data_IF_895118035846
#
_entry.id   IF_895118035846
#
_cell.length_a   1.000
_cell.length_b   1.000
_cell.length_c   1.000
_cell.angle_alpha   90.00
_cell.angle_beta   90.00
_cell.angle_gamma   90.00
#
_symmetry.space_group_name_H-M   'P 1'
#
loop_
_entity.id
_entity.type
_entity.pdbx_description
1 polymer ?
#
# COMPACT_ATOMS: atom_id res chain seq x y z
N UNK A 1 45.39 3.85 16.52
CA UNK A 1 44.07 4.84 16.51
C UNK A 1 42.97 4.18 15.47
N UNK A 2 41.91 3.27 16.28
CA UNK A 2 40.75 2.66 15.16
C UNK A 2 39.99 3.00 15.01
N UNK A 3 39.38 3.35 13.74
CA UNK A 3 38.48 3.75 13.05
C UNK A 3 37.25 2.43 12.59
N UNK A 4 36.85 1.84 13.40
CA UNK A 4 35.45 1.00 13.50
C UNK A 4 34.74 1.03 12.02
N UNK A 5 34.48 0.80 10.68
CA UNK A 5 33.54 0.94 9.57
C UNK A 5 32.35 -0.16 10.04
N UNK A 6 31.51 -0.17 10.77
CA UNK A 6 30.33 -0.80 10.94
C UNK A 6 29.47 -0.66 9.32
N UNK A 7 30.04 -1.91 8.13
CA UNK A 7 28.83 -1.88 7.45
C UNK A 7 27.98 -2.10 7.49
N UNK A 8 26.77 -1.69 7.39
CA UNK A 8 25.36 -2.48 7.73
C UNK A 8 25.13 -3.01 5.52
N UNK A 9 25.43 -4.42 6.49
CA UNK A 9 25.03 -5.51 5.41
C UNK A 9 23.05 -5.33 5.32
N UNK A 10 23.24 -4.56 3.69
CA UNK A 10 21.57 -4.78 3.47
C UNK A 10 21.56 -6.08 3.41
N UNK A 11 20.06 -6.57 4.30
CA UNK A 11 19.65 -7.94 4.32
C UNK A 11 18.43 -7.46 3.13
N UNK A 12 19.56 -8.78 1.70
CA UNK A 12 18.22 -8.75 1.01
C UNK A 12 17.54 -9.94 1.44
N UNK A 13 15.89 -9.37 1.58
CA UNK A 13 14.68 -10.42 2.01
C UNK A 13 14.61 -10.68 0.64
N UNK A 14 14.62 -11.57 0.05
CA UNK A 14 14.15 -12.10 -1.09
C UNK A 14 12.42 -12.50 -0.56
N UNK A 15 11.58 -11.01 -1.20
CA UNK A 15 10.26 -11.24 -1.35
C UNK A 15 9.91 -11.92 -2.46
N UNK A 16 9.95 -13.37 -2.17
CA UNK A 16 9.53 -14.01 -3.62
C UNK A 16 8.13 -13.26 -4.36
N UNK A 17 8.25 -12.85 -5.37
CA UNK A 17 7.05 -12.42 -6.50
C UNK A 17 6.51 -13.55 -6.53
N UNK A 18 5.54 -13.72 -5.36
CA UNK A 18 4.21 -14.16 -5.50
C UNK A 18 3.26 -13.81 -7.03
N UNK A 19 3.62 -14.62 -8.06
CA UNK A 19 2.68 -13.94 -9.65
C UNK A 19 1.54 -14.82 -8.97
N UNK A 20 0.44 -14.09 -8.75
CA UNK A 20 -1.25 -14.61 -8.39
C UNK A 20 -1.69 -13.99 -9.59
N UNK A 21 -2.69 -14.74 -10.38
CA UNK A 21 -3.72 -14.59 -11.19
C UNK A 21 -4.34 -13.09 -11.35
N UNK A 22 -4.48 -12.65 -12.70
CA UNK A 22 -4.72 -11.37 -12.92
C UNK A 22 -6.34 -11.23 -12.25
N UNK A 23 -6.62 -11.21 -11.17
CA UNK A 23 -8.05 -11.20 -10.89
C UNK A 23 -8.36 -10.73 -9.05
N UNK A 24 -7.72 -11.16 -8.35
CA UNK A 24 -7.93 -11.23 -7.14
C UNK A 24 -6.45 -10.49 -6.18
N UNK A 25 -7.39 -9.32 -4.98
CA UNK A 25 -6.96 -9.03 -4.66
C UNK A 25 -7.56 -7.38 -4.19
N UNK A 26 -7.09 -6.71 -3.15
CA UNK A 26 -7.29 -5.18 -3.25
C UNK A 26 -6.42 -4.15 -3.94
N UNK A 27 -7.42 -3.26 -4.73
CA UNK A 27 -6.94 -2.62 -5.19
C UNK A 27 -7.18 -1.27 -5.00
N UNK A 28 -6.32 -0.62 -4.96
CA UNK A 28 -6.33 1.42 -4.37
C UNK A 28 -6.40 1.96 -5.63
N UNK A 29 -7.17 2.78 -5.73
CA UNK A 29 -7.33 3.76 -6.76
C UNK A 29 -7.22 5.12 -6.02
N UNK A 30 -5.96 5.89 -7.16
CA UNK A 30 -5.54 7.01 -6.80
C UNK A 30 -6.06 8.38 -7.90
N UNK A 31 -6.53 9.49 -6.94
CA UNK A 31 -7.26 10.40 -8.14
C UNK A 31 -6.43 11.47 -8.31
N UNK A 32 -4.95 10.93 -8.13
CA UNK A 32 -3.51 12.16 -8.51
C UNK A 32 -3.13 11.38 -9.75
N UNK A 33 -3.59 12.53 -10.60
CA UNK A 33 -2.99 12.25 -12.37
C UNK A 33 -1.49 13.06 -12.13
N UNK A 34 -0.21 11.78 -11.76
CA UNK A 34 1.09 11.81 -12.33
C UNK A 34 1.45 11.96 -13.83
N UNK A 35 2.49 11.81 -13.51
CA UNK A 35 2.87 11.13 -15.07
C UNK A 35 2.87 9.66 -15.46
N UNK A 36 2.40 9.26 -14.94
CA UNK A 36 3.04 8.13 -15.06
C UNK A 36 1.01 7.17 -15.69
N UNK A 37 0.92 5.94 -16.27
CA UNK A 37 -0.40 5.94 -16.19
C UNK A 37 -1.32 5.01 -15.88
N UNK A 38 -0.04 4.58 -15.26
CA UNK A 38 -0.92 3.49 -13.43
C UNK A 38 -1.76 4.49 -12.80
N UNK A 39 -3.10 4.56 -12.06
CA UNK A 39 -3.33 5.22 -10.94
C UNK A 39 -4.22 3.96 -9.95
N UNK A 40 -3.28 3.30 -9.74
CA UNK A 40 -3.95 2.39 -8.55
C UNK A 40 -2.20 1.21 -8.09
N UNK A 41 -2.42 1.35 -6.29
CA UNK A 41 -1.90 0.33 -6.31
C UNK A 41 -2.46 -0.84 -6.11
N UNK A 42 -1.91 -2.15 -6.36
CA UNK A 42 -2.45 -3.54 -5.94
C UNK A 42 -1.77 -4.68 -4.65
N UNK A 43 -2.70 -5.38 -4.00
CA UNK A 43 -2.42 -6.14 -3.05
C UNK A 43 -2.86 -7.28 -3.23
N UNK A 44 -1.95 -8.50 -3.53
CA UNK A 44 -2.47 -9.85 -3.80
C UNK A 44 -2.29 -10.54 -2.49
N UNK A 45 -2.10 -9.93 -1.22
CA UNK A 45 -2.24 -11.15 -0.31
C UNK A 45 -1.72 -10.09 0.55
N UNK A 46 -2.23 -10.80 2.47
CA UNK A 46 -1.43 -10.32 3.40
C UNK A 46 -3.12 -9.55 4.26
N UNK A 47 -2.59 -8.91 5.49
CA UNK A 47 -3.69 -8.46 6.12
C UNK A 47 -2.96 -6.95 6.71
N UNK A 48 -2.83 -5.78 5.61
CA UNK A 48 -2.06 -4.88 6.24
C UNK A 48 -3.68 -3.81 6.83
N UNK A 49 -3.41 -3.11 7.58
CA UNK A 49 -4.32 -1.77 8.22
C UNK A 49 -4.63 -0.92 7.14
N UNK A 50 -5.69 -0.04 7.10
CA UNK A 50 -5.67 0.92 6.31
C UNK A 50 -4.63 2.36 6.55
N UNK A 51 -4.10 2.29 7.60
CA UNK A 51 -2.98 3.59 7.76
C UNK A 51 -2.13 2.56 7.14
N UNK A 52 -1.41 1.23 6.93
CA UNK A 52 -0.58 1.35 6.27
C UNK A 52 0.06 1.31 5.09
N UNK A 53 -1.90 0.81 4.15
CA UNK A 53 -1.95 0.75 2.82
C UNK A 53 -1.96 2.59 2.63
N UNK A 54 -2.49 3.49 3.19
CA UNK A 54 -2.36 4.96 3.24
C UNK A 54 -1.03 4.94 2.86
N UNK A 55 -0.26 4.53 4.08
CA UNK A 55 1.18 4.98 3.97
C UNK A 55 2.05 4.84 3.02
N UNK A 56 2.07 3.35 2.55
CA UNK A 56 2.65 3.23 1.63
C UNK A 56 2.26 3.70 0.30
N UNK A 57 0.88 3.97 0.00
CA UNK A 57 0.50 4.47 -1.02
C UNK A 57 1.17 6.36 -1.20
N UNK A 58 0.63 6.72 0.03
CA UNK A 58 1.13 8.03 0.24
C UNK A 58 3.17 8.44 -0.21
N UNK A 59 3.82 7.34 0.35
CA UNK A 59 5.13 7.38 -0.21
C UNK A 59 5.13 7.30 -1.75
N UNK A 60 4.77 6.41 -2.01
CA UNK A 60 4.84 6.34 -3.43
C UNK A 60 4.84 7.59 -4.40
N UNK A 61 3.77 8.39 -4.11
CA UNK A 61 3.09 9.62 -4.63
C UNK A 61 3.82 10.78 -3.86
N UNK A 62 4.92 10.60 -2.84
CA UNK A 62 5.37 11.55 -3.04
C UNK A 62 4.70 12.62 -1.71
N UNK A 63 3.52 12.39 -1.15
CA UNK A 63 3.36 12.98 0.32
C UNK A 63 4.42 12.97 1.30
N UNK A 64 4.15 14.19 2.17
CA UNK A 64 5.44 14.59 2.98
C UNK A 64 4.56 13.71 4.81
N UNK A 65 5.22 12.61 5.40
CA UNK A 65 4.60 12.42 6.44
C UNK A 65 3.92 13.17 7.59
N UNK A 66 4.00 14.20 7.47
CA UNK A 66 3.22 14.92 8.25
C UNK A 66 1.97 15.51 7.65
N UNK A 67 1.75 14.77 6.31
CA UNK A 67 0.36 15.12 5.60
C UNK A 67 -0.28 13.18 5.59
N UNK A 68 0.46 12.43 6.36
CA UNK A 68 -0.30 11.09 5.98
C UNK A 68 -1.50 11.13 6.74
N UNK A 69 -1.93 11.63 7.61
CA UNK A 69 -3.10 11.86 8.40
C UNK A 69 -4.37 12.70 7.51
N UNK A 70 -4.25 12.88 6.72
CA UNK A 70 -5.37 14.15 5.92
C UNK A 70 -5.81 12.57 4.92
N UNK A 71 -5.42 11.98 4.67
CA UNK A 71 -5.68 10.59 3.36
C UNK A 71 -6.21 9.58 4.40
N UNK A 72 -7.29 8.65 3.55
CA UNK A 72 -8.20 7.56 4.16
C UNK A 72 -8.78 7.08 3.32
N UNK A 73 -8.53 5.46 3.16
CA UNK A 73 -9.32 4.74 2.07
C UNK A 73 -11.06 4.98 2.05
N UNK A 74 -11.67 4.96 1.22
CA UNK A 74 -12.96 5.28 0.77
C UNK A 74 -13.39 3.97 0.12
N UNK A 75 -14.83 3.20 0.47
CA UNK A 75 -15.02 2.62 -0.11
C UNK A 75 -16.29 2.65 -1.36
N UNK A 76 -15.92 3.01 -2.83
CA UNK A 76 -16.85 2.98 -3.25
C UNK A 76 -18.14 2.76 -3.55
N UNK A 77 -18.77 1.44 -3.44
CA UNK A 77 -19.57 0.57 -3.00
C UNK A 77 -20.08 0.90 -1.56
N UNK A 78 -19.95 0.76 -0.44
CA UNK A 78 -20.92 0.97 0.27
C UNK A 78 -20.98 2.60 1.00
N UNK A 79 -19.87 3.53 -0.08
CA UNK A 79 -20.01 5.00 0.62
C UNK A 79 -19.60 5.45 1.75
N UNK A 80 -18.44 4.53 2.21
CA UNK A 80 -17.81 4.61 3.73
C UNK A 80 -16.54 4.78 3.72
N UNK A 81 -16.07 5.54 4.92
CA UNK A 81 -14.75 5.66 5.22
C UNK A 81 -13.79 4.70 6.35
N UNK A 82 -12.70 4.20 5.97
CA UNK A 82 -12.32 2.75 7.11
C UNK A 82 -11.86 3.69 7.48
N UNK A 83 -11.71 3.56 9.19
CA UNK A 83 -10.88 4.01 9.69
C UNK A 83 -9.16 3.40 9.70
N UNK A 84 -8.23 3.93 10.25
CA UNK A 84 -6.69 3.96 10.08
C UNK A 84 -6.80 2.58 11.07
N UNK A 85 -7.11 1.71 11.65
CA UNK A 85 -7.56 0.53 12.80
C UNK A 85 -7.75 -0.87 11.79
N UNK A 86 -8.75 -0.64 10.53
CA UNK A 86 -8.94 -1.39 10.01
C UNK A 86 -8.21 -2.61 9.90
N UNK A 87 -7.98 -3.58 9.51
CA UNK A 87 -7.84 -4.28 8.99
C UNK A 87 -8.33 -4.85 7.52
N UNK A 88 -7.60 -5.36 6.02
CA UNK A 88 -8.30 -5.98 5.21
C UNK A 88 -7.71 -7.17 5.10
N UNK A 89 -8.40 -8.39 5.22
CA UNK A 89 -7.97 -9.79 4.68
C UNK A 89 -7.91 -10.15 3.79
N UNK A 90 -7.02 -9.76 2.67
CA UNK A 90 -6.70 -9.97 1.16
C UNK A 90 -6.79 -11.37 0.88
N UNK A 91 -7.42 -12.04 0.65
CA UNK A 91 -7.51 -13.39 0.10
C UNK A 91 -7.08 -13.74 -1.30
N UNK A 92 -6.93 -14.93 -1.71
CA UNK A 92 -6.80 -15.40 -3.60
C UNK A 92 -7.71 -15.20 -3.91
N UNK A 93 -9.27 -15.03 -3.43
CA UNK A 93 -10.81 -15.11 -3.76
C UNK A 93 -11.63 -13.78 -3.39
N UNK A 94 -10.94 -13.22 -3.36
CA UNK A 94 -12.19 -11.77 -3.30
C UNK A 94 -11.20 -10.56 -4.02
N UNK A 95 -11.84 -10.01 -4.68
CA UNK A 95 -11.24 -8.78 -5.24
C UNK A 95 -12.00 -7.42 -4.66
N UNK A 96 -11.54 -6.67 -4.13
CA UNK A 96 -11.62 -5.43 -3.26
C UNK A 96 -11.71 -4.25 -3.92
N UNK A 97 -12.35 -2.90 -4.41
CA UNK A 97 -11.90 -2.26 -4.56
C UNK A 97 -12.02 -1.02 -3.99
N UNK A 98 -10.62 0.45 -3.86
CA UNK A 98 -11.25 1.28 -2.86
C UNK A 98 -10.02 2.78 -3.45
N UNK A 99 -10.32 3.87 -3.12
CA UNK A 99 -10.00 5.07 -3.45
C UNK A 99 -9.57 5.61 -2.25
N UNK A 100 -8.10 6.59 -2.60
CA UNK A 100 -7.51 7.36 -1.92
C UNK A 100 -7.18 8.79 -2.29
#
# INVERSE_FOLDING_TARGET
MSLCQCAVKHSESDMEGCCSAPGAGLKVFLHWRGEEEEHYQAYTQGTPSAEEICIDVAQKIGITPVCYSLFALYDPQTKLWFPPNHVFEIGKDTTTSLSL
#
